data_IF_417268503002
#
_entry.id   IF_417268503002
#
_cell.length_a   1.000
_cell.length_b   1.000
_cell.length_c   1.000
_cell.angle_alpha   90.00
_cell.angle_beta   90.00
_cell.angle_gamma   90.00
#
_symmetry.space_group_name_H-M   'P 1'
#
loop_
_entity.id
_entity.type
_entity.pdbx_description
1 polymer ?
#
# COMPACT_ATOMS: atom_id res chain seq x y z
N UNK A 1 37.81 -47.97 -8.35
CA UNK A 1 37.33 -47.87 -6.83
C UNK A 1 35.87 -47.44 -6.95
N UNK A 2 35.24 -47.80 -7.16
CA UNK A 2 34.03 -49.20 -6.09
C UNK A 2 33.30 -48.05 -5.21
N UNK A 3 32.03 -47.42 -5.02
CA UNK A 3 31.51 -47.08 -3.89
C UNK A 3 30.29 -46.36 -4.55
N UNK A 4 28.50 -46.66 -4.83
CA UNK A 4 27.40 -47.61 -4.94
C UNK A 4 26.98 -47.57 -3.62
N UNK A 5 25.25 -47.10 -3.69
CA UNK A 5 24.24 -47.35 -3.00
C UNK A 5 23.14 -45.80 -3.84
N UNK A 6 22.11 -45.68 -4.27
CA UNK A 6 20.80 -46.78 -4.46
C UNK A 6 19.67 -46.80 -3.69
N UNK A 7 18.63 -46.15 -3.55
CA UNK A 7 17.55 -46.36 -4.22
C UNK A 7 16.38 -45.54 -4.22
N UNK A 8 15.66 -45.50 -5.23
CA UNK A 8 14.48 -46.03 -5.71
C UNK A 8 13.02 -45.85 -4.79
N UNK A 9 11.94 -44.79 -5.14
CA UNK A 9 11.10 -45.06 -5.06
C UNK A 9 9.53 -45.33 -5.31
N UNK A 10 9.09 -46.48 -5.07
CA UNK A 10 7.72 -47.57 -5.11
C UNK A 10 6.78 -46.50 -4.26
N UNK A 11 5.38 -46.58 -5.88
CA UNK A 11 4.50 -45.78 -5.74
C UNK A 11 3.75 -46.71 -4.94
N UNK A 12 2.26 -46.61 -3.89
CA UNK A 12 1.21 -47.34 -3.48
C UNK A 12 0.08 -46.63 -3.24
N UNK A 13 -0.82 -47.39 -4.45
CA UNK A 13 -2.46 -46.92 -4.68
C UNK A 13 -3.25 -47.86 -3.82
N UNK A 14 -3.83 -47.01 -2.74
CA UNK A 14 -4.68 -47.93 -2.09
C UNK A 14 -6.07 -46.82 -2.36
N UNK A 15 -7.28 -47.68 -3.26
CA UNK A 15 -8.72 -47.54 -3.02
C UNK A 15 -9.34 -48.07 -1.47
N UNK A 16 -10.58 -47.32 -1.28
CA UNK A 16 -11.60 -47.84 -0.36
C UNK A 16 -12.32 -47.43 0.25
N UNK A 17 -13.59 -47.00 0.10
CA UNK A 17 -14.90 -46.90 0.20
C UNK A 17 -15.55 -46.03 1.85
N UNK A 18 -16.39 -45.24 1.73
CA UNK A 18 -17.73 -45.14 2.24
C UNK A 18 -17.79 -46.18 3.67
N UNK A 19 -18.37 -45.37 4.56
CA UNK A 19 -19.68 -45.56 5.62
C UNK A 19 -20.39 -44.37 6.34
N UNK A 20 -21.44 -44.27 6.29
CA UNK A 20 -22.64 -43.53 6.58
C UNK A 20 -23.06 -43.51 7.97
N UNK A 21 -22.85 -43.26 9.14
CA UNK A 21 -23.93 -43.12 10.01
C UNK A 21 -23.65 -42.30 11.56
N UNK A 22 -24.45 -41.85 11.90
CA UNK A 22 -25.64 -41.54 12.42
C UNK A 22 -25.56 -40.19 13.56
N UNK A 23 -27.29 -39.61 13.78
CA UNK A 23 -27.62 -38.43 14.22
C UNK A 23 -27.39 -39.21 15.98
N UNK A 24 -26.75 -38.34 16.96
CA UNK A 24 -27.72 -38.49 18.50
C UNK A 24 -26.89 -38.03 19.54
N UNK A 25 -27.65 -36.74 19.82
CA UNK A 25 -27.64 -36.15 21.58
C UNK A 25 -26.62 -36.21 22.88
N UNK A 26 -26.18 -34.91 22.81
CA UNK A 26 -26.13 -34.27 24.26
C UNK A 26 -24.87 -34.74 25.68
N UNK A 27 -24.98 -33.93 25.71
CA UNK A 27 -23.80 -33.37 27.37
C UNK A 27 -23.17 -33.90 28.49
N UNK A 28 -21.93 -32.98 27.92
CA UNK A 28 -20.89 -33.24 29.46
C UNK A 28 -19.65 -33.42 29.90
N UNK A 29 -18.38 -34.21 29.44
CA UNK A 29 -17.42 -32.90 30.06
C UNK A 29 -16.12 -33.45 30.32
N UNK A 30 -15.28 -32.62 30.16
CA UNK A 30 -13.71 -32.23 30.12
C UNK A 30 -12.66 -33.24 29.70
N UNK A 31 -11.99 -31.82 29.04
CA UNK A 31 -10.44 -31.79 29.08
C UNK A 31 -9.70 -32.50 27.57
N UNK A 32 -9.14 -31.47 26.98
CA UNK A 32 -7.42 -31.50 26.25
C UNK A 32 -6.89 -32.36 25.05
N UNK A 33 -7.67 -31.74 24.16
CA UNK A 33 -6.28 -31.24 23.09
C UNK A 33 -6.34 -31.07 22.17
N UNK A 34 -5.99 -29.58 21.31
CA UNK A 34 -5.18 -29.05 19.87
C UNK A 34 -5.96 -29.51 18.73
N UNK A 35 -6.52 -28.38 18.34
CA UNK A 35 -6.86 -28.20 16.58
C UNK A 35 -7.39 -27.43 16.70
N UNK A 36 -7.08 -25.99 16.04
CA UNK A 36 -8.22 -24.92 15.18
C UNK A 36 -7.85 -25.25 14.25
N UNK A 37 -9.02 -25.43 13.83
CA UNK A 37 -8.94 -25.05 12.00
C UNK A 37 -10.25 -23.78 12.12
N UNK A 38 -9.14 -22.93 11.41
CA UNK A 38 -9.68 -21.61 10.76
C UNK A 38 -10.88 -21.31 10.24
N UNK A 39 -11.94 -21.22 10.74
CA UNK A 39 -13.15 -21.28 10.08
C UNK A 39 -13.28 -19.80 9.12
N UNK A 40 -13.35 -20.45 7.87
CA UNK A 40 -13.31 -19.08 6.87
C UNK A 40 -14.54 -18.40 7.39
N UNK A 41 -14.89 -16.93 7.27
CA UNK A 41 -15.65 -16.17 7.51
C UNK A 41 -16.24 -15.82 5.89
N UNK A 42 -17.39 -16.26 5.42
CA UNK A 42 -17.88 -15.96 4.44
C UNK A 42 -19.04 -14.36 5.34
N UNK A 43 -18.48 -13.47 4.61
CA UNK A 43 -19.46 -12.36 5.03
C UNK A 43 -20.16 -12.10 3.80
N UNK A 44 -21.27 -11.99 3.88
CA UNK A 44 -22.22 -11.58 2.79
C UNK A 44 -22.38 -10.60 2.01
N UNK A 45 -22.21 -10.39 1.36
CA UNK A 45 -22.47 -9.50 0.06
C UNK A 45 -23.92 -8.53 0.28
N UNK A 46 -24.04 -7.48 1.05
CA UNK A 46 -25.40 -7.08 1.07
C UNK A 46 -24.79 -5.61 1.63
N UNK A 47 -24.67 -4.63 1.42
CA UNK A 47 -25.09 -3.12 1.54
C UNK A 47 -25.06 -2.72 -0.08
N UNK A 48 -25.54 -2.50 -0.80
CA UNK A 48 -25.67 -0.90 -2.13
C UNK A 48 -26.31 -0.15 -1.10
N UNK A 49 -25.70 0.81 -0.22
CA UNK A 49 -25.91 1.76 0.46
C UNK A 49 -25.44 3.08 -0.86
N UNK A 50 -26.15 3.77 -1.61
CA UNK A 50 -26.11 4.54 -2.01
C UNK A 50 -25.32 5.55 -1.36
N UNK A 51 -24.32 6.14 -1.26
CA UNK A 51 -23.70 7.14 -0.64
C UNK A 51 -24.17 8.10 -1.39
N UNK A 52 -24.17 9.74 -0.33
CA UNK A 52 -24.60 10.75 -1.65
C UNK A 52 -23.22 11.37 -1.43
N UNK A 53 -22.60 11.57 -2.73
CA UNK A 53 -21.36 11.67 -2.87
C UNK A 53 -21.59 13.51 -2.33
N UNK A 54 -20.69 13.47 -0.96
CA UNK A 54 -20.06 14.91 -0.69
C UNK A 54 -19.16 15.75 -1.40
N UNK A 55 -19.63 16.42 -1.42
CA UNK A 55 -18.88 17.63 -2.50
C UNK A 55 -17.48 17.91 -1.31
N UNK A 56 -16.18 17.44 -1.73
CA UNK A 56 -14.88 17.54 -1.35
C UNK A 56 -14.18 19.43 -1.52
N UNK A 57 -13.56 19.64 -1.04
CA UNK A 57 -12.56 21.02 -1.42
C UNK A 57 -11.43 20.77 -0.64
N UNK A 58 -10.37 21.60 -1.66
CA UNK A 58 -9.23 21.25 -1.22
C UNK A 58 -9.25 22.59 -0.51
N UNK A 59 -8.32 22.48 0.64
CA UNK A 59 -7.88 23.42 1.97
C UNK A 59 -6.67 23.66 1.71
N UNK A 60 -5.88 23.08 1.68
CA UNK A 60 -4.78 22.85 1.51
C UNK A 60 -3.61 22.16 0.61
N UNK A 61 -2.48 22.64 0.30
CA UNK A 61 -1.77 22.02 -0.55
C UNK A 61 -1.42 22.77 -2.07
N UNK A 62 -0.12 22.90 -2.85
CA UNK A 62 -0.12 24.15 -3.56
C UNK A 62 -0.87 23.56 -4.63
N UNK A 63 -1.01 24.48 -5.57
CA UNK A 63 -1.81 23.96 -6.80
C UNK A 63 -0.87 23.16 -7.67
N UNK A 64 -1.61 22.35 -8.86
CA UNK A 64 -1.00 21.47 -9.79
C UNK A 64 -0.21 22.34 -10.97
N UNK A 65 1.02 22.18 -11.30
CA UNK A 65 1.11 23.02 -12.34
C UNK A 65 0.98 22.43 -13.93
N UNK A 66 0.71 23.17 -14.65
CA UNK A 66 0.11 22.53 -15.90
C UNK A 66 1.50 21.60 -16.50
N UNK A 67 1.19 20.41 -16.83
CA UNK A 67 1.92 19.40 -17.85
C UNK A 67 2.06 18.05 -17.60
N UNK A 68 3.14 17.51 -18.58
CA UNK A 68 3.11 16.18 -18.07
C UNK A 68 4.07 15.83 -17.64
N UNK A 69 3.72 14.72 -16.34
CA UNK A 69 5.18 14.44 -15.71
C UNK A 69 4.93 12.83 -15.91
N UNK A 70 6.46 12.56 -15.58
CA UNK A 70 6.62 11.21 -16.08
C UNK A 70 7.25 10.46 -14.74
N UNK A 71 6.93 9.11 -14.50
CA UNK A 71 7.52 8.59 -13.77
C UNK A 71 7.86 6.76 -14.31
N UNK A 72 9.63 6.41 -14.72
CA UNK A 72 9.63 4.90 -14.78
C UNK A 72 10.49 4.47 -13.77
N UNK A 73 10.23 3.00 -13.80
CA UNK A 73 11.35 2.30 -13.35
C UNK A 73 12.20 2.08 -13.94
N UNK A 74 13.78 1.65 -13.28
CA UNK A 74 15.01 1.35 -13.85
C UNK A 74 14.74 0.40 -14.38
N UNK A 75 14.36 -1.24 -13.61
CA UNK A 75 14.74 -2.55 -13.51
C UNK A 75 13.36 -3.01 -14.20
N UNK A 76 13.37 -4.59 -14.19
CA UNK A 76 12.51 -5.23 -14.62
C UNK A 76 11.80 -5.93 -13.48
N UNK A 77 10.98 -6.32 -12.94
CA UNK A 77 10.59 -7.20 -11.95
C UNK A 77 11.11 -8.75 -12.41
N UNK A 78 11.06 -9.92 -11.31
CA UNK A 78 11.43 -11.26 -11.22
C UNK A 78 10.24 -11.72 -12.96
N UNK A 79 9.14 -11.10 -13.12
CA UNK A 79 8.43 -11.55 -13.99
C UNK A 79 8.81 -11.09 -15.57
N UNK A 80 9.70 -10.09 -15.59
CA UNK A 80 10.29 -9.15 -17.14
C UNK A 80 9.35 -7.85 -16.96
N UNK A 81 8.81 -7.24 -16.13
CA UNK A 81 7.66 -5.95 -16.45
C UNK A 81 8.44 -5.03 -15.61
N UNK A 82 8.39 -3.79 -16.02
CA UNK A 82 8.66 -2.22 -14.94
C UNK A 82 7.57 -1.58 -15.23
N UNK A 83 7.05 -0.47 -14.56
CA UNK A 83 6.53 0.38 -14.63
C UNK A 83 6.74 1.49 -15.28
N UNK A 84 5.79 1.85 -16.41
CA UNK A 84 5.96 3.45 -16.57
C UNK A 84 4.73 4.22 -16.34
N UNK A 85 4.73 5.73 -16.00
CA UNK A 85 3.12 6.29 -15.48
C UNK A 85 3.61 7.81 -16.13
N UNK A 86 2.90 8.24 -16.95
CA UNK A 86 2.53 9.63 -16.92
C UNK A 86 1.39 9.73 -16.15
N UNK A 87 1.54 11.04 -15.85
CA UNK A 87 -0.06 12.05 -15.89
C UNK A 87 0.01 13.22 -16.32
N UNK A 88 -1.03 13.75 -16.70
CA UNK A 88 -1.33 14.89 -16.96
C UNK A 88 -2.15 16.29 -16.24
N UNK A 89 -1.46 17.19 -16.59
CA UNK A 89 -2.13 18.23 -15.39
C UNK A 89 -2.46 19.27 -16.27
N UNK A 90 -3.93 19.83 -16.55
CA UNK A 90 -4.79 20.88 -17.46
C UNK A 90 -5.09 21.87 -16.80
N UNK A 91 -4.81 23.05 -16.40
CA UNK A 91 -5.69 24.46 -16.08
C UNK A 91 -5.47 23.86 -14.53
N UNK A 92 -4.19 23.07 -14.02
CA UNK A 92 -4.46 22.98 -12.43
C UNK A 92 -5.09 21.36 -11.78
N UNK A 93 -5.39 20.66 -12.78
CA UNK A 93 -6.26 19.47 -12.46
C UNK A 93 -5.77 18.06 -13.30
N UNK A 94 -5.36 17.21 -12.55
CA UNK A 94 -4.97 16.03 -13.49
C UNK A 94 -6.17 15.69 -13.95
N UNK A 95 -5.99 15.22 -15.39
CA UNK A 95 -6.48 15.18 -16.69
C UNK A 95 -6.64 13.58 -17.23
N UNK A 96 -5.26 13.26 -16.96
CA UNK A 96 -4.80 12.00 -17.97
C UNK A 96 -3.82 11.27 -16.72
N UNK A 97 -4.19 9.91 -16.57
CA UNK A 97 -3.65 9.17 -15.79
C UNK A 97 -2.87 8.02 -16.83
N UNK A 98 -1.62 7.50 -16.88
CA UNK A 98 -1.01 6.65 -18.33
C UNK A 98 -0.56 5.71 -16.95
N UNK A 99 -0.97 4.76 -15.99
CA UNK A 99 0.02 3.61 -15.69
C UNK A 99 0.09 2.57 -16.32
N UNK A 100 1.20 1.62 -16.54
CA UNK A 100 1.07 0.45 -16.91
C UNK A 100 2.33 -0.13 -16.39
N UNK A 101 2.00 -1.64 -16.64
CA UNK A 101 3.59 -2.31 -16.45
C UNK A 101 3.98 -2.57 -17.73
N UNK A 102 5.27 -2.23 -18.31
CA UNK A 102 5.88 -2.64 -19.33
C UNK A 102 6.58 -3.80 -19.79
N UNK A 103 6.90 -4.85 -20.75
CA UNK A 103 7.69 -5.49 -20.90
C UNK A 103 9.27 -5.37 -21.92
N UNK A 104 9.90 -6.00 -21.99
CA UNK A 104 11.10 -5.69 -23.30
C UNK A 104 11.26 -5.39 -24.16
N UNK A 105 9.67 -5.88 -24.73
CA UNK A 105 9.38 -5.77 -26.57
C UNK A 105 8.47 -4.43 -26.39
N UNK A 106 8.23 -3.76 -24.87
CA UNK A 106 7.08 -2.36 -24.68
C UNK A 106 5.90 -2.94 -24.89
N UNK A 107 5.18 -3.95 -24.71
CA UNK A 107 4.40 -4.93 -24.61
C UNK A 107 3.52 -4.50 -23.14
N UNK A 108 2.37 -3.44 -23.16
CA UNK A 108 1.42 -3.27 -21.72
C UNK A 108 1.31 -4.72 -21.14
N UNK A 109 1.74 -4.82 -20.17
CA UNK A 109 0.63 -5.84 -18.89
C UNK A 109 -0.92 -5.65 -18.74
N UNK A 110 -1.69 -4.83 -19.46
CA UNK A 110 -3.03 -4.45 -19.20
C UNK A 110 -3.44 -5.43 -20.68
N UNK A 111 -2.52 -5.50 -21.69
CA UNK A 111 -3.27 -5.99 -23.03
C UNK A 111 -2.77 -7.50 -22.85
N UNK A 112 -1.75 -8.17 -21.86
CA UNK A 112 -1.49 -9.68 -21.64
C UNK A 112 -2.78 -10.46 -21.34
N UNK A 113 -3.33 -10.82 -21.76
CA UNK A 113 -4.14 -12.38 -21.77
C UNK A 113 -4.11 -13.27 -20.92
N UNK A 114 -2.65 -13.68 -20.78
CA UNK A 114 -2.26 -14.86 -20.73
C UNK A 114 -1.89 -14.46 -18.87
N UNK A 115 -1.59 -13.08 -18.79
CA UNK A 115 -1.36 -12.73 -17.81
C UNK A 115 -2.84 -12.54 -16.83
N UNK A 116 -3.60 -11.80 -17.71
CA UNK A 116 -4.92 -11.30 -17.30
C UNK A 116 -5.87 -12.99 -16.71
N UNK A 117 -5.71 -13.98 -17.41
CA UNK A 117 -6.35 -15.37 -17.17
C UNK A 117 -5.37 -15.90 -15.65
N UNK A 118 -4.34 -15.79 -15.63
CA UNK A 118 -3.69 -16.47 -14.77
C UNK A 118 -3.83 -15.59 -13.34
N UNK A 119 -4.36 -14.02 -13.16
CA UNK A 119 -4.57 -13.81 -11.79
C UNK A 119 -6.05 -13.81 -11.51
N UNK A 120 -6.89 -13.85 -12.57
CA UNK A 120 -8.09 -13.57 -12.57
C UNK A 120 -8.74 -14.76 -11.56
N UNK A 121 -7.55 -15.77 -12.15
CA UNK A 121 -8.07 -17.16 -11.17
C UNK A 121 -7.77 -17.25 -10.32
N UNK A 122 -6.46 -16.84 -9.33
CA UNK A 122 -6.48 -16.73 -8.36
C UNK A 122 -7.38 -15.56 -7.42
N UNK A 123 -6.64 -14.23 -7.84
CA UNK A 123 -7.46 -13.07 -7.35
C UNK A 123 -8.74 -12.59 -7.44
N UNK A 124 -9.39 -13.08 -8.89
CA UNK A 124 -10.25 -12.70 -9.00
C UNK A 124 -10.19 -11.11 -9.54
N UNK A 125 -8.85 -10.56 -10.19
CA UNK A 125 -8.84 -9.15 -11.03
C UNK A 125 -7.78 -9.82 -11.93
N UNK A 126 -7.07 -8.56 -12.50
CA UNK A 126 -6.16 -8.98 -13.76
C UNK A 126 -5.98 -7.54 -14.10
N UNK A 127 -4.55 -7.39 -14.61
CA UNK A 127 -4.42 -6.13 -15.12
C UNK A 127 -4.76 -5.30 -16.04
N UNK A 128 -6.07 -5.99 -17.06
CA UNK A 128 -6.71 -5.41 -17.83
C UNK A 128 -7.71 -4.80 -17.24
N UNK A 129 -7.87 -4.92 -15.79
CA UNK A 129 -9.52 -4.61 -15.09
C UNK A 129 -8.77 -3.79 -13.89
N UNK A 130 -7.66 -3.85 -13.17
CA UNK A 130 -7.19 -2.88 -12.39
C UNK A 130 -6.40 -1.57 -12.75
N UNK A 131 -5.82 -1.96 -13.87
CA UNK A 131 -4.98 -0.88 -13.91
C UNK A 131 -5.81 -0.07 -14.75
N UNK A 132 -6.81 -0.27 -15.72
CA UNK A 132 -7.63 1.22 -16.03
C UNK A 132 -8.06 1.88 -14.90
N UNK A 133 -9.11 0.76 -14.21
CA UNK A 133 -9.47 1.20 -12.61
C UNK A 133 -8.81 2.29 -11.76
N UNK A 134 -7.22 1.98 -11.56
CA UNK A 134 -6.36 2.89 -10.94
C UNK A 134 -6.44 4.33 -11.44
N UNK A 135 -6.11 4.17 -13.09
CA UNK A 135 -6.45 5.23 -14.03
C UNK A 135 -7.19 6.63 -13.55
N UNK A 136 -8.63 5.62 -14.05
CA UNK A 136 -9.93 6.63 -13.79
C UNK A 136 -10.17 7.11 -12.39
N UNK A 137 -9.57 5.93 -11.71
CA UNK A 137 -9.77 6.43 -9.95
C UNK A 137 -8.93 7.91 -9.70
N UNK A 138 -7.46 8.03 -10.00
CA UNK A 138 -6.80 9.24 -10.14
C UNK A 138 -7.05 10.20 -10.70
N UNK A 139 -7.95 10.17 -11.74
CA UNK A 139 -8.34 11.41 -12.43
C UNK A 139 -9.91 11.95 -11.66
N UNK A 140 -10.55 10.76 -11.17
CA UNK A 140 -11.39 11.09 -10.19
C UNK A 140 -11.12 11.52 -8.99
N UNK A 141 -10.06 10.85 -8.40
CA UNK A 141 -10.13 11.50 -6.73
C UNK A 141 -8.97 12.82 -6.94
N UNK A 142 -8.45 13.12 -7.78
CA UNK A 142 -7.46 14.39 -7.76
C UNK A 142 -6.44 14.62 -6.98
N UNK A 143 -6.06 12.87 -5.87
CA UNK A 143 -5.51 12.93 -5.18
C UNK A 143 -4.85 11.37 -4.88
N UNK A 144 -3.64 11.16 -4.56
CA UNK A 144 -3.07 10.09 -4.77
C UNK A 144 -3.53 9.04 -3.48
N UNK A 145 -3.53 9.97 -2.25
CA UNK A 145 -4.13 9.11 -0.84
C UNK A 145 -5.42 8.80 -1.04
N UNK A 146 -6.34 9.43 -1.47
CA UNK A 146 -7.74 8.86 -1.92
C UNK A 146 -7.80 7.89 -2.98
N UNK A 147 -7.15 7.09 -3.44
CA UNK A 147 -7.57 6.37 -4.41
C UNK A 147 -7.06 4.62 -3.26
N UNK A 148 -8.26 4.56 -3.68
CA UNK A 148 -8.66 3.39 -3.35
C UNK A 148 -7.67 2.00 -3.92
N UNK A 149 -7.55 0.88 -2.84
CA UNK A 149 -7.01 0.14 -3.58
C UNK A 149 -7.75 -1.29 -3.88
N UNK A 150 -6.79 -1.91 -4.93
CA UNK A 150 -8.17 -2.35 -5.94
C UNK A 150 -8.22 -4.31 -5.45
N UNK A 151 -9.27 -5.21 -4.72
CA UNK A 151 -8.79 -6.02 -4.11
C UNK A 151 -8.62 -7.44 -4.88
N UNK A 152 -7.21 -8.03 -4.45
CA UNK A 152 -6.55 -8.74 -5.11
C UNK A 152 -5.54 -8.24 -5.98
N UNK A 153 -5.19 -7.07 -6.18
CA UNK A 153 -4.22 -5.94 -6.50
C UNK A 153 -3.94 -5.14 -5.50
N UNK A 154 -3.47 -5.70 -4.42
CA UNK A 154 -3.57 -4.41 -3.20
C UNK A 154 -2.29 -3.76 -3.80
N UNK A 155 -0.93 -4.84 -3.88
CA UNK A 155 0.28 -4.73 -3.63
C UNK A 155 0.41 -3.66 -5.15
N UNK A 156 0.29 -3.62 -6.39
CA UNK A 156 -0.22 -3.03 -7.52
C UNK A 156 -0.81 -1.67 -7.27
N UNK A 157 -1.82 -1.48 -6.73
CA UNK A 157 -2.51 -0.35 -6.08
C UNK A 157 -1.52 0.43 -5.21
N UNK A 158 -1.09 0.10 -3.90
CA UNK A 158 -0.18 0.75 -3.35
C UNK A 158 1.18 1.04 -4.04
N UNK A 159 1.94 0.82 -5.04
CA UNK A 159 2.68 1.31 -5.75
C UNK A 159 2.12 2.49 -6.94
N UNK A 160 0.76 1.86 -7.27
CA UNK A 160 0.21 3.24 -7.91
C UNK A 160 0.30 4.53 -7.43
N UNK A 161 -0.37 4.42 -5.86
CA UNK A 161 -0.59 5.51 -4.71
C UNK A 161 0.59 6.57 -5.02
N UNK A 162 1.68 5.60 -4.22
CA UNK A 162 3.49 5.88 -4.26
C UNK A 162 3.72 6.87 -5.05
N UNK A 163 3.32 5.87 -6.72
CA UNK A 163 4.21 6.83 -8.04
C UNK A 163 3.36 7.69 -8.28
N UNK A 164 2.06 7.88 -7.86
CA UNK A 164 1.32 9.19 -8.33
C UNK A 164 1.12 10.14 -7.56
N UNK A 165 1.53 9.88 -6.12
CA UNK A 165 2.44 11.09 -5.05
C UNK A 165 3.69 11.64 -5.06
N UNK A 166 4.07 10.70 -5.82
CA UNK A 166 5.45 11.70 -6.69
C UNK A 166 5.12 12.28 -7.47
N UNK A 167 4.65 11.51 -8.41
CA UNK A 167 4.00 12.71 -9.67
C UNK A 167 3.25 14.16 -9.45
N UNK A 168 2.53 13.94 -8.76
CA UNK A 168 1.56 15.21 -7.56
C UNK A 168 2.88 16.10 -7.09
N UNK A 169 3.53 15.40 -6.64
CA UNK A 169 4.61 16.49 -5.56
C UNK A 169 5.54 16.95 -7.12
N UNK A 170 5.79 16.20 -8.03
CA UNK A 170 6.34 17.03 -9.39
C UNK A 170 5.68 17.97 -9.85
N UNK A 171 4.54 18.06 -9.86
CA UNK A 171 3.32 19.34 -10.23
C UNK A 171 3.28 19.82 -9.83
N UNK A 172 3.44 20.13 -8.67
CA UNK A 172 3.42 20.89 -7.47
C UNK A 172 4.64 22.01 -7.46
N UNK A 173 5.46 21.14 -7.47
CA UNK A 173 6.90 21.81 -7.99
C UNK A 173 7.50 22.33 -9.39
N UNK A 174 6.33 22.03 -10.86
CA UNK A 174 6.46 22.35 -11.84
C UNK A 174 7.49 21.73 -12.79
N UNK A 175 8.00 20.42 -11.74
CA UNK A 175 9.25 19.65 -12.46
C UNK A 175 8.73 18.35 -13.47
N UNK A 176 8.93 18.80 -14.51
CA UNK A 176 8.60 17.88 -15.54
C UNK A 176 9.75 16.79 -16.02
N UNK A 177 10.84 17.05 -14.98
CA UNK A 177 12.05 15.53 -15.58
C UNK A 177 11.47 14.70 -14.98
N UNK A 178 11.78 13.09 -15.66
CA UNK A 178 11.20 12.36 -15.44
C UNK A 178 12.00 11.30 -13.87
N UNK A 179 10.55 11.17 -13.56
CA UNK A 179 11.39 10.31 -12.30
C UNK A 179 11.78 8.79 -12.34
N UNK A 180 12.94 8.36 -11.46
CA UNK A 180 13.77 7.51 -11.65
C UNK A 180 13.23 6.50 -10.54
N UNK A 181 12.78 5.52 -10.38
CA UNK A 181 12.57 4.56 -9.56
C UNK A 181 13.67 3.02 -9.37
N UNK A 182 14.56 3.44 -8.21
CA UNK A 182 15.22 1.91 -8.68
C UNK A 182 14.86 0.62 -7.75
N UNK A 183 13.24 0.07 -8.23
CA UNK A 183 12.40 -0.80 -7.72
C UNK A 183 13.25 -2.26 -7.26
N UNK A 184 14.58 -2.29 -7.86
CA UNK A 184 15.20 -3.35 -7.79
C UNK A 184 16.40 -3.92 -6.64
N UNK A 185 17.06 -2.17 -6.54
CA UNK A 185 17.89 -1.62 -5.94
C UNK A 185 18.09 -2.24 -4.48
N UNK A 186 19.16 -2.71 -3.92
CA UNK A 186 19.25 -2.57 -2.55
C UNK A 186 18.93 -1.37 -1.64
N UNK A 187 18.32 -1.73 -0.46
CA UNK A 187 18.58 -0.67 0.15
C UNK A 187 19.69 0.39 0.74
N UNK A 188 20.18 1.25 -0.11
CA UNK A 188 21.29 2.12 0.63
C UNK A 188 21.52 2.14 2.57
N UNK A 189 22.35 2.14 3.05
CA UNK A 189 22.60 2.40 4.34
C UNK A 189 22.43 4.48 4.26
N UNK A 190 21.53 4.34 5.63
CA UNK A 190 21.43 5.86 5.90
C UNK A 190 20.15 6.05 6.67
N UNK A 191 20.03 7.83 7.04
CA UNK A 191 18.99 7.94 7.34
C UNK A 191 17.72 8.77 6.48
N UNK A 192 16.49 8.55 6.23
CA UNK A 192 15.59 8.79 5.19
C UNK A 192 15.05 9.93 5.87
N UNK A 193 14.22 10.21 5.72
CA UNK A 193 13.21 11.49 6.10
C UNK A 193 12.26 11.94 5.29
N UNK A 194 10.98 12.34 5.80
CA UNK A 194 9.74 12.94 5.01
C UNK A 194 9.08 14.05 6.48
N UNK A 195 8.90 14.72 5.55
CA UNK A 195 7.22 15.43 6.24
C UNK A 195 6.52 16.38 5.53
N UNK A 196 5.35 15.94 6.01
CA UNK A 196 4.25 17.03 5.17
C UNK A 196 4.16 18.04 6.05
N UNK A 197 3.84 19.14 4.80
CA UNK A 197 3.72 20.36 5.07
C UNK A 197 2.35 21.28 5.99
N UNK A 198 1.54 20.68 5.17
CA UNK A 198 -0.23 21.12 5.31
C UNK A 198 -0.62 19.71 6.41
N UNK A 199 -1.58 20.70 7.85
CA UNK A 199 -1.78 20.03 8.49
C UNK A 199 -3.13 19.55 8.20
N UNK A 200 -3.51 18.03 8.18
CA UNK A 200 -4.63 17.92 8.35
C UNK A 200 -5.27 17.16 9.59
N UNK A 201 -6.40 17.94 10.18
CA UNK A 201 -6.93 17.64 11.17
C UNK A 201 -6.28 18.56 12.31
N UNK A 202 -5.85 19.37 12.02
CA UNK A 202 -4.04 20.51 13.02
C UNK A 202 -3.13 19.05 12.85
N UNK A 203 -2.86 18.48 12.26
CA UNK A 203 -1.46 17.72 12.81
C UNK A 203 -0.68 17.73 11.32
N UNK A 204 0.87 17.96 11.19
CA UNK A 204 1.40 17.32 9.86
C UNK A 204 2.06 16.15 10.74
N UNK A 205 2.82 15.57 9.57
CA UNK A 205 3.17 14.14 9.55
C UNK A 205 4.58 14.53 9.47
N UNK A 206 5.51 13.14 10.41
CA UNK A 206 7.41 13.05 10.15
C UNK A 206 7.42 11.76 10.26
N UNK A 207 8.36 11.41 9.30
CA UNK A 207 8.92 10.38 9.10
C UNK A 207 10.20 9.95 9.17
N UNK A 208 11.18 9.50 10.27
CA UNK A 208 12.46 8.50 9.77
C UNK A 208 12.75 7.23 9.89
N UNK A 209 13.55 6.77 8.58
CA UNK A 209 13.40 5.79 8.34
C UNK A 209 15.45 5.52 8.74
N UNK A 210 15.60 4.34 9.41
CA UNK A 210 17.46 4.50 9.35
C UNK A 210 17.67 3.44 8.73
N UNK A 211 18.22 2.66 7.46
CA UNK A 211 18.89 1.70 6.75
C UNK A 211 20.19 1.12 7.42
N UNK A 212 20.48 -0.08 7.51
CA UNK A 212 21.86 -0.39 7.92
C UNK A 212 22.37 -2.12 7.74
N UNK A 213 23.02 -1.65 7.06
CA UNK A 213 23.34 -3.51 6.29
C UNK A 213 21.98 -3.94 5.28
N UNK A 214 22.00 -3.12 4.41
CA UNK A 214 20.37 -2.94 3.34
C UNK A 214 19.48 -3.42 4.48
N UNK A 215 18.75 -3.41 5.47
CA UNK A 215 17.71 -3.71 5.74
C UNK A 215 16.92 -2.10 6.69
N UNK A 216 16.18 -1.92 7.11
CA UNK A 216 15.14 -0.81 7.55
C UNK A 216 15.47 -1.59 8.92
N UNK A 217 16.49 -0.98 9.98
CA UNK A 217 16.59 -0.82 11.38
C UNK A 217 15.93 -0.25 12.16
N UNK A 218 15.29 1.31 12.00
CA UNK A 218 14.58 2.12 12.40
C UNK A 218 13.10 2.45 11.46
N UNK A 219 12.53 2.75 12.22
CA UNK A 219 11.22 3.68 11.74
C UNK A 219 10.79 4.06 12.69
N UNK A 220 10.31 5.77 12.96
CA UNK A 220 10.12 6.63 13.88
C UNK A 220 8.91 7.63 12.61
N UNK A 221 7.56 7.25 12.86
CA UNK A 221 6.93 7.68 11.79
C UNK A 221 5.49 8.12 13.11
N UNK A 222 5.43 9.87 13.52
CA UNK A 222 4.35 10.06 14.60
C UNK A 222 3.88 11.29 13.83
N UNK A 223 2.33 12.16 14.16
CA UNK A 223 2.36 13.59 13.89
C UNK A 223 2.61 14.57 14.80
N UNK A 224 2.76 15.39 14.16
CA UNK A 224 2.96 17.00 14.97
C UNK A 224 2.13 18.09 15.06
N UNK A 225 1.36 18.62 15.95
CA UNK A 225 0.66 19.66 16.07
C UNK A 225 1.51 21.42 15.93
N UNK A 226 0.96 22.21 15.89
CA UNK A 226 1.48 23.59 15.34
C UNK A 226 2.29 23.93 16.63
N UNK A 227 2.07 23.15 17.97
CA UNK A 227 2.63 23.83 18.95
C UNK A 227 4.22 22.61 19.19
N UNK A 228 4.14 22.12 18.41
CA UNK A 228 5.52 21.14 18.33
C UNK A 228 5.28 19.71 18.83
N UNK A 229 3.46 19.32 19.99
CA UNK A 229 3.42 18.39 20.23
C UNK A 229 3.58 17.20 19.38
N UNK A 230 3.35 15.88 20.20
CA UNK A 230 3.44 14.97 19.30
C UNK A 230 2.35 14.11 19.80
N UNK A 231 1.73 13.69 18.45
CA UNK A 231 0.15 12.89 18.20
C UNK A 231 0.15 11.77 19.12
N UNK A 232 0.99 11.06 18.94
CA UNK A 232 1.31 9.61 20.11
C UNK A 232 1.11 9.60 21.81
N UNK A 233 1.35 11.05 22.34
CA UNK A 233 1.97 11.22 23.08
C UNK A 233 0.94 12.06 23.75
N UNK A 234 0.17 13.27 23.04
CA UNK A 234 -0.98 13.66 23.23
C UNK A 234 -2.38 12.47 23.87
N UNK A 235 -2.48 13.00 25.19
CA UNK A 235 -3.49 12.20 26.20
C UNK A 235 -4.43 12.14 25.84
N UNK A 236 -5.07 13.74 25.29
CA UNK A 236 -6.52 13.93 25.11
C UNK A 236 -6.78 13.36 23.80
N UNK A 237 -6.18 13.63 22.74
CA UNK A 237 -6.53 13.02 21.19
C UNK A 237 -6.62 11.21 21.45
N UNK A 238 -5.73 10.56 22.09
CA UNK A 238 -5.76 9.41 22.59
C UNK A 238 -7.36 8.76 23.48
N UNK A 239 -7.50 10.01 24.28
CA UNK A 239 -8.93 9.37 24.96
C UNK A 239 -10.29 9.83 23.56
N UNK A 240 -10.11 10.81 23.24
CA UNK A 240 -11.10 10.92 22.31
C UNK A 240 -10.88 10.01 20.88
N UNK A 241 -10.06 9.43 20.18
CA UNK A 241 -10.11 8.54 19.46
C UNK A 241 -10.22 7.44 19.84
N UNK A 242 -9.95 6.58 21.10
CA UNK A 242 -10.07 5.46 21.40
C UNK A 242 -11.41 5.31 21.92
N UNK A 243 -12.52 6.57 22.06
CA UNK A 243 -14.29 6.34 22.62
C UNK A 243 -14.46 6.09 20.93
N UNK A 244 -14.44 6.72 20.46
CA UNK A 244 -14.83 6.43 19.31
C UNK A 244 -14.60 5.79 17.74
N UNK A 245 -13.23 5.58 17.78
CA UNK A 245 -12.46 4.28 16.95
C UNK A 245 -11.66 2.99 17.52
N UNK A 246 -11.84 2.69 19.03
CA UNK A 246 -11.38 1.75 19.55
C UNK A 246 -10.23 1.48 19.83
N UNK A 247 -9.31 2.37 19.02
CA UNK A 247 -7.93 2.51 19.23
C UNK A 247 -7.19 4.28 19.01
N UNK A 248 -6.16 4.35 19.62
CA UNK A 248 -5.65 5.93 19.07
C UNK A 248 -4.01 5.80 19.05
N UNK A 249 -3.46 7.46 18.80
CA UNK A 249 -2.10 7.63 18.29
C UNK A 249 -0.60 6.57 18.94
N UNK A 250 -1.21 6.56 20.29
CA UNK A 250 -0.08 5.66 21.65
C UNK A 250 -0.35 4.06 20.99
N UNK A 251 -1.30 3.93 20.58
CA UNK A 251 -1.21 2.12 20.08
C UNK A 251 -0.60 2.01 18.73
N UNK A 252 -1.71 3.25 17.73
CA UNK A 252 -0.84 2.53 16.32
C UNK A 252 0.28 2.97 16.03
N UNK A 253 0.46 4.28 16.37
CA UNK A 253 1.87 4.55 15.71
C UNK A 253 3.40 3.49 15.83
N UNK A 254 3.32 2.79 17.11
CA UNK A 254 4.19 1.97 17.54
C UNK A 254 3.47 0.50 17.04
N UNK A 255 2.67 0.49 16.23
CA UNK A 255 2.36 -0.88 15.29
C UNK A 255 2.90 -1.02 14.05
N UNK A 256 2.66 0.66 13.51
CA UNK A 256 3.29 0.81 12.04
C UNK A 256 4.45 0.61 12.20
N UNK A 257 5.22 1.24 13.22
CA UNK A 257 6.70 1.54 12.85
C UNK A 257 7.06 0.21 13.39
N UNK A 258 6.68 -0.65 14.18
CA UNK A 258 7.49 -2.03 14.33
C UNK A 258 7.21 -2.85 13.53
N UNK A 259 6.02 -2.91 12.44
CA UNK A 259 5.49 -3.35 11.60
C UNK A 259 6.39 -3.96 10.54
N UNK A 260 6.48 -1.98 9.94
CA UNK A 260 7.37 -2.03 8.54
C UNK A 260 9.12 -2.66 9.10
N UNK A 261 9.93 -1.83 10.81
CA UNK A 261 11.19 -2.78 10.74
C UNK A 261 10.59 -4.41 10.37
N UNK A 262 9.96 -5.21 10.69
CA UNK A 262 9.72 -6.41 10.82
C UNK A 262 9.10 -6.62 9.00
N UNK A 263 8.78 -6.57 8.23
CA UNK A 263 7.87 -6.85 6.75
C UNK A 263 9.14 -6.02 6.23
N UNK A 264 10.00 -4.86 6.36
CA UNK A 264 10.68 -4.48 5.49
C UNK A 264 10.49 -4.34 3.62
N UNK A 265 8.87 -4.12 4.02
CA UNK A 265 7.91 -3.84 2.69
C UNK A 265 6.84 -3.33 3.41
N UNK A 266 6.62 -1.54 2.59
CA UNK A 266 5.29 -0.42 3.01
C UNK A 266 4.28 -1.52 2.81
N UNK A 267 4.12 -1.90 1.88
CA UNK A 267 3.06 -2.74 1.76
C UNK A 267 2.42 -3.66 2.43
N UNK A 268 3.56 -4.56 2.74
CA UNK A 268 3.20 -5.62 3.79
C UNK A 268 2.89 -5.32 4.83
N UNK A 269 3.12 -4.09 5.55
CA UNK A 269 2.33 -3.36 6.60
C UNK A 269 0.75 -3.37 6.67
N UNK A 270 0.24 -4.07 7.47
CA UNK A 270 -1.61 -4.32 7.36
C UNK A 270 -1.80 -2.74 8.78
N UNK A 271 -2.91 -2.57 7.60
CA UNK A 271 -3.80 -1.81 8.64
C UNK A 271 -3.96 -1.98 9.86
N UNK A 272 -4.02 -0.61 10.73
CA UNK A 272 -5.08 -1.33 12.53
C UNK A 272 -6.27 -0.03 12.03
N UNK A 273 -7.21 -1.03 12.34
CA UNK A 273 -8.58 -1.15 12.49
C UNK A 273 -8.96 -0.02 13.29
N UNK A 274 -9.44 0.81 12.85
CA UNK A 274 -10.30 2.08 13.92
C UNK A 274 -8.61 3.42 13.15
N UNK A 275 -8.02 2.94 12.57
CA UNK A 275 -7.09 3.93 12.31
C UNK A 275 -6.16 3.91 10.54
N UNK A 276 -7.32 3.11 9.38
CA UNK A 276 -6.76 3.21 8.52
C UNK A 276 -6.62 4.17 7.69
N UNK A 277 -7.14 5.41 7.66
CA UNK A 277 -6.37 6.51 7.31
C UNK A 277 -5.06 6.48 7.60
N UNK A 278 -4.60 6.70 8.90
CA UNK A 278 -3.49 7.00 9.18
C UNK A 278 -2.00 5.62 9.12
N UNK A 279 -2.97 4.38 8.71
CA UNK A 279 -2.40 3.50 8.30
C UNK A 279 -1.57 3.62 6.54
N UNK A 280 -2.98 4.05 5.80
CA UNK A 280 -2.42 3.98 5.02
C UNK A 280 -1.64 5.46 4.30
N UNK A 281 -1.81 6.65 5.00
CA UNK A 281 -0.45 7.37 5.32
C UNK A 281 0.46 7.06 5.46
N UNK A 282 0.81 6.22 6.68
CA UNK A 282 2.29 5.88 6.33
C UNK A 282 2.84 4.82 5.73
N UNK A 283 1.82 4.19 4.81
CA UNK A 283 2.12 2.58 4.09
C UNK A 283 2.67 3.76 2.94
N UNK A 284 2.04 4.70 2.35
CA UNK A 284 2.33 5.65 1.29
C UNK A 284 3.79 6.56 1.52
N UNK A 285 3.96 6.80 2.97
CA UNK A 285 5.01 7.47 3.08
C UNK A 285 6.29 6.81 3.37
N UNK A 286 5.97 5.44 3.93
CA UNK A 286 7.14 4.40 4.17
C UNK A 286 7.61 4.10 2.71
N UNK A 287 6.62 3.67 1.68
CA UNK A 287 7.35 3.79 -0.13
C UNK A 287 8.14 4.34 -0.34
N UNK A 288 7.50 5.40 -0.29
CA UNK A 288 8.58 6.80 -0.66
C UNK A 288 10.11 7.44 -0.03
N UNK A 289 10.02 7.16 0.88
CA UNK A 289 11.34 6.55 1.88
C UNK A 289 12.49 5.27 2.21
N UNK A 290 11.39 4.14 1.08
CA UNK A 290 12.07 3.06 0.72
C UNK A 290 12.47 3.58 -0.91
N UNK A 291 12.00 4.37 -1.82
CA UNK A 291 12.48 5.09 -3.18
C UNK A 291 13.96 5.66 -2.55
N UNK A 292 13.58 6.33 -1.83
CA UNK A 292 14.88 7.32 -1.87
C UNK A 292 16.18 6.33 -1.00
N UNK A 293 15.36 5.24 -0.12
CA UNK A 293 16.84 4.26 0.18
C UNK A 293 17.15 3.65 -0.69
N UNK A 294 16.57 3.26 -2.17
CA UNK A 294 16.91 2.40 -2.96
C UNK A 294 18.19 3.54 -3.74
N UNK A 295 17.86 4.43 -3.50
CA UNK A 295 18.54 5.46 -4.35
C UNK A 295 20.00 6.00 -4.17
N UNK A 296 19.61 5.78 -2.39
CA UNK A 296 20.81 6.31 -1.38
C UNK A 296 20.54 8.10 -1.29
N UNK A 297 19.18 8.43 -1.97
CA UNK A 297 19.33 10.12 -1.52
C UNK A 297 18.56 10.27 -0.08
N UNK A 298 19.45 10.95 0.40
CA UNK A 298 19.02 11.42 1.86
C UNK A 298 19.12 12.81 2.22
N UNK A 299 18.52 13.26 1.11
CA UNK A 299 17.61 14.51 1.43
C UNK A 299 16.50 14.43 2.15
N UNK A 300 15.81 15.57 2.78
CA UNK A 300 14.29 15.27 3.70
C UNK A 300 13.78 15.61 2.49
N UNK A 301 12.58 14.74 1.99
CA UNK A 301 11.24 14.79 1.49
C UNK A 301 10.57 15.75 2.02
N UNK A 302 10.08 16.88 1.18
CA UNK A 302 8.93 17.63 1.96
C UNK A 302 7.62 17.48 0.93
N UNK A 303 6.95 16.90 1.89
CA UNK A 303 5.10 16.82 0.55
C UNK A 303 4.03 17.84 1.43
N UNK A 304 4.03 18.49 0.00
CA UNK A 304 2.90 19.70 0.11
C UNK A 304 1.88 18.98 -0.02
N UNK A 305 1.58 18.14 1.41
CA UNK A 305 0.30 17.23 1.23
C UNK A 305 -1.51 17.73 1.06
N UNK A 306 -1.86 17.42 0.01
CA UNK A 306 -3.30 18.20 -0.74
C UNK A 306 -3.88 17.95 0.75
N UNK A 307 -5.17 18.52 1.38
CA UNK A 307 -5.66 18.24 2.15
C UNK A 307 -7.30 18.95 1.88
N UNK A 308 -8.13 17.69 1.56
CA UNK A 308 -9.55 18.04 1.26
C UNK A 308 -10.57 18.22 2.63
N UNK A 309 -11.44 18.93 2.79
CA UNK A 309 -12.33 18.99 3.45
C UNK A 309 -13.56 19.02 2.95
N UNK A 310 -15.08 18.18 3.44
CA UNK A 310 -16.36 18.04 3.31
C UNK A 310 -16.92 20.05 3.41
N UNK A 311 -17.61 20.31 1.85
CA UNK A 311 -17.83 21.29 2.34
C UNK A 311 -19.36 21.74 2.95
N UNK A 312 -19.25 22.24 3.94
CA UNK A 312 -20.36 22.46 4.51
C UNK A 312 -21.84 22.93 4.18
#
# INVERSE_FOLDING_TARGET
MKFKKAMSVASLVFASTVVLAACGGNEDKKDSSSESSAASSEVAKDSSSKEETKEMKQVAGGELKDGTYKLVEKDYDDKGWKVEFAMTVKDGKITESDYNYINEKGDKKSDDKEYQKAMEAKTKTGPAMFIPELNEALVAAQNAADVEVVSGATHSSEAFRNYAQQLVQAAQAGNQETIEIANTADLQDGTYSLATKNASNGWTETFEMTVEGGKITKSNYDGTNDKGEIKSENKEYQEMMKKTAGVGPADFFPTLNKALVEKQDAGAVEVVSGATHSSEAFKLWAAQLINAAQKGDTAKIEVDNIVMEEVK
#
